data_IF_180997358987
#
_entry.id   IF_180997358987
#
_cell.length_a   1.000
_cell.length_b   1.000
_cell.length_c   1.000
_cell.angle_alpha   90.00
_cell.angle_beta   90.00
_cell.angle_gamma   90.00
#
_symmetry.space_group_name_H-M   'P 1'
#
loop_
_entity.id
_entity.type
_entity.pdbx_description
1 polymer ?
#
# COMPACT_ATOMS: atom_id res chain seq x y z
N UNK A 1 -53.87 -37.71 -4.84
CA UNK A 1 -52.79 -37.53 -3.86
C UNK A 1 -52.67 -35.80 -4.32
N UNK A 2 -52.62 -35.28 -3.04
CA UNK A 2 -52.08 -33.91 -2.78
C UNK A 2 -51.17 -33.40 -3.05
N UNK A 3 -51.56 -32.50 -4.71
CA UNK A 3 -50.85 -31.10 -4.70
C UNK A 3 -49.24 -30.62 -4.53
N UNK A 4 -47.88 -30.65 -4.42
CA UNK A 4 -46.79 -30.20 -3.95
C UNK A 4 -47.07 -28.73 -4.14
N UNK A 5 -47.50 -28.16 -3.36
CA UNK A 5 -47.66 -26.03 -3.04
C UNK A 5 -46.14 -26.01 -3.33
N UNK A 6 -45.84 -25.24 -4.58
CA UNK A 6 -44.47 -24.43 -5.28
C UNK A 6 -44.22 -23.26 -3.92
N UNK A 7 -42.75 -23.86 -3.29
CA UNK A 7 -42.61 -22.63 -2.55
C UNK A 7 -41.29 -21.82 -3.29
N UNK A 8 -41.36 -20.41 -3.03
CA UNK A 8 -40.21 -19.66 -3.12
C UNK A 8 -39.15 -19.91 -2.53
N UNK A 9 -38.17 -20.26 -3.32
CA UNK A 9 -36.60 -20.38 -2.47
C UNK A 9 -36.07 -18.95 -2.39
N UNK A 10 -35.81 -19.25 -0.99
CA UNK A 10 -34.57 -18.21 -0.28
C UNK A 10 -33.33 -18.20 -0.84
N UNK A 11 -32.97 -17.46 -1.38
CA UNK A 11 -31.68 -16.83 -2.35
C UNK A 11 -30.35 -16.81 -1.42
N UNK A 12 -30.73 -16.40 -0.13
CA UNK A 12 -29.97 -15.44 0.91
C UNK A 12 -30.44 -16.45 2.15
N UNK A 13 -30.52 -17.60 2.15
CA UNK A 13 -30.57 -18.42 3.37
C UNK A 13 -29.48 -18.83 4.07
N UNK A 14 -29.37 -19.18 5.26
CA UNK A 14 -28.27 -19.39 5.90
C UNK A 14 -27.50 -21.07 5.63
N UNK A 15 -26.25 -21.21 5.70
CA UNK A 15 -26.11 -22.68 5.20
C UNK A 15 -26.84 -24.03 5.99
N UNK A 16 -26.89 -23.88 7.26
CA UNK A 16 -27.25 -24.65 8.05
C UNK A 16 -29.31 -24.85 7.55
N UNK A 17 -29.83 -24.01 6.85
CA UNK A 17 -31.14 -24.38 6.41
C UNK A 17 -30.83 -24.92 5.06
N UNK A 18 -30.00 -24.10 4.52
CA UNK A 18 -30.09 -24.58 3.21
C UNK A 18 -29.26 -26.08 2.92
N UNK A 19 -28.40 -26.59 3.59
CA UNK A 19 -28.12 -28.07 3.86
C UNK A 19 -29.27 -29.38 4.53
N UNK A 20 -30.33 -28.25 4.90
CA UNK A 20 -31.15 -29.17 5.48
C UNK A 20 -32.23 -28.92 5.21
N UNK A 21 -32.26 -28.52 3.77
CA UNK A 21 -32.87 -27.80 2.88
C UNK A 21 -34.83 -27.93 3.00
N UNK A 22 -34.42 -26.96 4.05
CA UNK A 22 -35.67 -26.35 4.98
C UNK A 22 -35.86 -24.43 4.64
N UNK A 23 -36.89 -23.77 4.46
CA UNK A 23 -37.02 -22.43 4.46
C UNK A 23 -36.26 -21.64 5.32
N UNK A 24 -35.31 -20.52 4.86
CA UNK A 24 -35.32 -19.99 6.13
C UNK A 24 -35.51 -18.62 6.00
N UNK A 25 -35.63 -17.79 7.17
CA UNK A 25 -36.43 -16.58 7.33
C UNK A 25 -35.16 -15.48 7.00
N UNK A 26 -34.10 -15.68 6.80
CA UNK A 26 -32.95 -14.77 6.75
C UNK A 26 -32.78 -13.86 8.00
N UNK A 27 -33.61 -14.00 9.05
CA UNK A 27 -32.90 -13.71 10.09
C UNK A 27 -31.61 -12.98 10.82
N UNK A 28 -31.24 -11.55 11.03
CA UNK A 28 -29.74 -11.71 11.36
C UNK A 28 -29.79 -11.82 12.84
N UNK A 29 -29.05 -11.67 13.98
CA UNK A 29 -28.03 -12.49 14.16
C UNK A 29 -28.11 -14.28 13.42
N UNK A 30 -29.27 -14.70 13.65
CA UNK A 30 -29.55 -16.13 13.43
C UNK A 30 -30.76 -16.20 13.15
N UNK A 31 -31.22 -16.69 12.06
CA UNK A 31 -32.77 -17.28 11.93
C UNK A 31 -33.19 -18.20 12.48
N UNK A 32 -34.60 -17.88 12.79
CA UNK A 32 -35.27 -18.43 13.86
C UNK A 32 -35.66 -19.96 13.64
N UNK A 33 -35.25 -20.91 12.43
CA UNK A 33 -35.07 -21.85 12.89
C UNK A 33 -33.81 -22.78 12.99
N UNK A 34 -32.61 -22.62 12.92
CA UNK A 34 -31.29 -22.58 13.97
C UNK A 34 -31.30 -22.25 14.88
N UNK A 35 -32.00 -20.84 15.42
CA UNK A 35 -32.10 -20.35 16.78
C UNK A 35 -33.11 -21.96 17.50
N UNK A 36 -34.52 -21.70 17.11
CA UNK A 36 -34.79 -23.05 18.15
C UNK A 36 -34.37 -24.11 18.18
N UNK A 37 -33.08 -24.90 17.52
CA UNK A 37 -32.51 -25.84 17.35
C UNK A 37 -30.82 -25.78 18.09
N UNK A 38 -30.83 -24.46 18.29
CA UNK A 38 -29.70 -24.27 18.98
C UNK A 38 -28.76 -24.40 18.28
N UNK A 39 -28.64 -24.71 17.17
CA UNK A 39 -27.27 -24.45 16.32
C UNK A 39 -26.59 -23.73 15.35
N UNK A 40 -25.45 -22.59 15.59
CA UNK A 40 -24.78 -22.37 14.97
C UNK A 40 -25.69 -21.79 13.83
N UNK A 41 -25.27 -20.26 13.12
CA UNK A 41 -26.32 -19.69 11.86
C UNK A 41 -25.10 -19.30 11.53
N UNK A 42 -24.56 -19.79 10.22
CA UNK A 42 -23.57 -19.11 9.56
C UNK A 42 -24.11 -18.39 7.66
N UNK A 43 -23.93 -17.62 7.81
CA UNK A 43 -24.82 -16.69 6.23
C UNK A 43 -23.34 -16.94 5.38
N UNK A 44 -22.22 -17.43 5.68
CA UNK A 44 -21.03 -17.58 4.81
C UNK A 44 -20.84 -18.36 3.69
N UNK A 45 -20.67 -17.83 2.04
CA UNK A 45 -20.16 -18.87 0.84
C UNK A 45 -19.12 -19.56 0.74
N UNK A 46 -19.21 -21.05 1.08
CA UNK A 46 -18.01 -21.64 1.64
C UNK A 46 -17.03 -21.45 0.21
N UNK A 47 -15.87 -21.29 0.22
CA UNK A 47 -14.78 -21.53 -0.84
C UNK A 47 -13.95 -22.95 0.04
N UNK A 48 -13.70 -24.02 -0.57
CA UNK A 48 -12.75 -24.86 0.29
C UNK A 48 -11.39 -24.13 0.96
N UNK A 49 -11.18 -24.39 2.11
CA UNK A 49 -10.16 -24.21 2.77
C UNK A 49 -9.19 -25.82 2.63
N UNK A 50 -8.43 -26.39 2.56
CA UNK A 50 -7.33 -27.23 2.43
C UNK A 50 -6.53 -27.41 3.50
N UNK A 51 -7.20 -28.66 4.77
CA UNK A 51 -7.10 -28.48 5.73
C UNK A 51 -6.88 -29.94 5.71
N UNK A 52 -5.31 -30.38 5.46
CA UNK A 52 -4.77 -31.92 5.72
C UNK A 52 -4.24 -32.39 7.49
N UNK A 53 -4.74 -33.50 7.79
CA UNK A 53 -4.02 -34.14 8.71
C UNK A 53 -4.29 -35.56 8.55
N UNK A 54 -3.27 -36.57 8.35
CA UNK A 54 -2.98 -37.34 8.42
C UNK A 54 -3.77 -38.77 9.07
N UNK A 55 -4.66 -39.71 8.66
CA UNK A 55 -4.33 -40.82 9.46
C UNK A 55 -5.26 -42.00 7.96
N UNK A 56 -4.72 -43.13 7.88
CA UNK A 56 -5.39 -44.37 7.90
C UNK A 56 -6.26 -44.69 7.20
N UNK A 57 -6.35 -45.64 6.02
CA UNK A 57 -7.49 -46.84 5.87
C UNK A 57 -7.81 -47.66 6.76
N UNK A 58 -9.12 -48.15 6.49
CA UNK A 58 -9.45 -49.24 5.69
C UNK A 58 -10.71 -49.90 5.32
N UNK A 59 -10.75 -50.85 4.36
CA UNK A 59 -11.39 -50.83 3.05
C UNK A 59 -12.96 -51.17 2.97
N UNK A 60 -13.34 -50.51 1.60
CA UNK A 60 -14.19 -51.27 0.81
C UNK A 60 -15.60 -51.70 0.99
N UNK A 61 -16.85 -51.10 0.60
CA UNK A 61 -17.93 -51.36 -0.14
C UNK A 61 -18.04 -50.73 -1.51
N UNK A 62 -18.64 -51.40 -2.23
CA UNK A 62 -18.75 -51.73 -3.68
C UNK A 62 -20.80 -51.54 -3.43
N UNK A 63 -20.76 -50.30 -4.43
CA UNK A 63 -22.16 -50.45 -4.88
C UNK A 63 -22.18 -49.60 -6.11
N UNK A 64 -22.62 -50.09 -7.40
CA UNK A 64 -22.33 -49.26 -9.09
C UNK A 64 -24.13 -48.56 -9.03
N UNK A 65 -23.90 -47.26 -9.33
CA UNK A 65 -24.98 -46.39 -9.55
C UNK A 65 -24.43 -45.26 -10.38
N UNK A 66 -25.60 -44.84 -11.62
CA UNK A 66 -25.03 -43.96 -12.40
C UNK A 66 -25.18 -42.85 -12.97
N UNK A 67 -24.09 -42.45 -13.44
CA UNK A 67 -24.04 -40.38 -13.65
C UNK A 67 -25.02 -39.89 -13.54
N UNK A 68 -24.54 -38.53 -12.35
CA UNK A 68 -24.86 -37.18 -12.80
C UNK A 68 -23.85 -36.48 -12.85
N UNK A 69 -23.52 -35.89 -14.12
CA UNK A 69 -22.99 -34.62 -14.49
C UNK A 69 -22.99 -33.57 -13.50
N UNK A 70 -22.26 -33.77 -12.59
CA UNK A 70 -21.72 -32.90 -12.08
C UNK A 70 -21.64 -31.60 -13.06
N UNK A 71 -22.45 -30.73 -12.74
CA UNK A 71 -21.84 -29.14 -13.80
C UNK A 71 -20.69 -29.20 -12.47
N UNK A 72 -19.85 -29.55 -13.57
CA UNK A 72 -18.40 -28.63 -13.25
C UNK A 72 -18.03 -27.43 -13.78
N UNK A 73 -18.25 -26.65 -12.08
CA UNK A 73 -17.67 -25.16 -12.67
C UNK A 73 -16.97 -25.41 -13.91
N UNK A 74 -16.83 -24.88 -14.98
CA UNK A 74 -16.00 -24.73 -16.07
C UNK A 74 -14.23 -24.67 -15.46
N UNK A 75 -13.62 -25.23 -15.44
CA UNK A 75 -11.98 -24.57 -15.33
C UNK A 75 -11.84 -23.92 -16.24
N UNK A 76 -12.31 -21.99 -16.01
CA UNK A 76 -11.86 -21.07 -16.77
C UNK A 76 -10.55 -20.31 -16.11
N UNK A 77 -9.90 -20.83 -17.19
CA UNK A 77 -8.70 -20.53 -16.42
C UNK A 77 -8.85 -18.71 -16.04
N UNK A 78 -7.79 -18.31 -15.27
CA UNK A 78 -8.35 -16.88 -14.15
C UNK A 78 -7.22 -16.18 -15.41
N UNK A 79 -7.59 -15.57 -16.72
CA UNK A 79 -7.07 -15.01 -17.45
C UNK A 79 -6.44 -13.51 -17.37
N UNK A 80 -7.47 -12.60 -16.65
CA UNK A 80 -7.00 -11.75 -16.00
C UNK A 80 -5.86 -11.60 -14.55
N UNK A 81 -5.91 -12.61 -13.80
CA UNK A 81 -4.95 -12.77 -12.64
C UNK A 81 -3.74 -13.28 -13.30
N UNK A 82 -3.47 -14.45 -14.52
CA UNK A 82 -2.74 -14.56 -15.28
C UNK A 82 -1.90 -13.65 -16.09
N UNK A 83 -2.97 -12.55 -16.83
CA UNK A 83 -2.13 -10.92 -17.36
C UNK A 83 -1.40 -10.31 -16.41
N UNK A 84 -1.80 -10.43 -15.27
CA UNK A 84 -1.27 -9.58 -13.88
C UNK A 84 -0.31 -9.97 -13.71
N UNK A 85 0.10 -11.51 -13.21
CA UNK A 85 1.28 -12.60 -12.85
C UNK A 85 1.74 -11.80 -13.83
N UNK A 86 1.68 -12.56 -15.49
CA UNK A 86 2.70 -12.00 -16.38
C UNK A 86 3.38 -10.74 -16.22
N UNK A 87 2.60 -10.18 -16.27
CA UNK A 87 3.43 -8.10 -16.26
C UNK A 87 3.96 -8.08 -15.28
N UNK A 88 3.53 -8.88 -14.14
CA UNK A 88 4.59 -8.47 -12.73
C UNK A 88 5.79 -9.44 -13.06
N UNK A 89 6.01 -10.33 -13.49
CA UNK A 89 7.44 -10.70 -13.72
C UNK A 89 8.27 -10.55 -15.24
N UNK A 90 7.51 -9.71 -15.77
CA UNK A 90 8.31 -8.89 -17.36
C UNK A 90 8.45 -7.60 -17.35
N UNK A 91 7.43 -6.87 -15.74
CA UNK A 91 7.11 -5.48 -16.39
C UNK A 91 7.73 -4.46 -14.41
N UNK A 92 6.60 -5.05 -14.11
CA UNK A 92 6.19 -4.53 -13.09
C UNK A 92 7.37 -4.68 -11.89
N UNK A 93 8.18 -5.99 -11.43
CA UNK A 93 9.08 -6.15 -10.18
C UNK A 93 10.66 -5.16 -10.62
N UNK A 94 10.24 -4.97 -12.12
CA UNK A 94 11.84 -4.04 -12.73
C UNK A 94 11.49 -2.54 -12.08
N UNK A 95 10.61 -2.49 -12.34
CA UNK A 95 10.09 -0.73 -12.08
C UNK A 95 10.05 -0.60 -10.80
N UNK A 96 10.18 -1.13 -9.74
CA UNK A 96 9.56 -0.96 -8.24
C UNK A 96 11.25 -0.67 -7.34
N UNK A 97 11.98 -0.61 -8.29
CA UNK A 97 13.61 -0.43 -7.53
C UNK A 97 14.81 -0.34 -8.57
N UNK A 98 15.23 0.10 -8.33
CA UNK A 98 16.73 0.48 -8.57
C UNK A 98 17.75 -0.55 -8.91
N UNK A 99 17.86 -1.12 -7.21
CA UNK A 99 19.03 -2.29 -6.97
C UNK A 99 18.25 -3.61 -8.01
N UNK A 100 19.65 -4.38 -8.72
CA UNK A 100 19.37 -5.27 -9.13
C UNK A 100 18.60 -6.19 -8.01
N UNK A 101 19.56 -6.01 -6.90
CA UNK A 101 19.10 -7.31 -6.10
C UNK A 101 17.57 -7.16 -5.65
N UNK A 102 16.60 -5.96 -5.69
CA UNK A 102 16.10 -5.74 -4.95
C UNK A 102 15.18 -6.09 -6.08
N UNK A 103 15.27 -6.00 -7.39
CA UNK A 103 14.64 -6.39 -8.83
C UNK A 103 14.16 -7.78 -8.49
N UNK A 104 15.47 -8.56 -8.17
CA UNK A 104 15.63 -10.02 -8.56
C UNK A 104 14.50 -10.56 -7.20
N UNK A 105 14.39 -9.66 -6.08
CA UNK A 105 13.92 -10.44 -4.74
C UNK A 105 12.14 -10.66 -5.32
N UNK A 106 12.02 -8.97 -5.60
CA UNK A 106 10.46 -8.76 -6.01
C UNK A 106 9.98 -9.86 -7.53
N UNK A 107 11.07 -10.08 -8.22
CA UNK A 107 10.72 -11.38 -9.50
C UNK A 107 10.58 -12.51 -9.41
N UNK A 108 11.34 -12.72 -7.93
CA UNK A 108 11.53 -14.55 -8.22
C UNK A 108 10.70 -14.51 -6.32
N UNK A 109 11.97 -14.01 -5.41
CA UNK A 109 11.51 -14.66 -4.13
C UNK A 109 10.11 -14.57 -3.66
N UNK A 110 9.61 -12.86 -3.61
CA UNK A 110 8.43 -12.63 -3.15
C UNK A 110 7.31 -13.21 -3.83
N UNK A 111 7.22 -13.31 -5.27
CA UNK A 111 6.42 -14.45 -5.56
C UNK A 111 6.03 -16.03 -5.14
N UNK A 112 7.50 -16.79 -5.08
CA UNK A 112 7.81 -17.56 -4.65
C UNK A 112 6.79 -17.73 -3.02
N UNK A 113 7.09 -16.77 -2.13
CA UNK A 113 6.67 -16.13 -0.86
C UNK A 113 5.32 -16.52 -1.04
N UNK A 114 4.69 -15.56 -1.88
CA UNK A 114 3.22 -15.38 -2.19
C UNK A 114 2.19 -16.74 -2.93
N UNK A 115 3.13 -17.87 -3.55
CA UNK A 115 2.26 -18.90 -3.37
C UNK A 115 1.69 -19.56 -2.38
N UNK A 116 2.68 -19.41 -1.24
CA UNK A 116 2.16 -19.90 0.16
C UNK A 116 1.61 -18.91 1.05
N UNK A 117 0.94 -17.83 0.77
CA UNK A 117 0.15 -16.69 1.01
C UNK A 117 -0.60 -16.10 0.23
N UNK A 118 -1.84 -16.19 0.20
CA UNK A 118 -3.12 -15.45 -0.91
C UNK A 118 -3.05 -14.01 -0.92
N UNK A 119 -2.73 -13.34 0.86
CA UNK A 119 -2.96 -12.50 0.98
C UNK A 119 -1.78 -11.31 0.14
N UNK A 120 -0.63 -12.07 -0.08
CA UNK A 120 0.83 -11.31 -0.67
C UNK A 120 0.46 -11.65 -2.23
N UNK A 121 -0.15 -12.84 -2.64
CA UNK A 121 -0.40 -12.82 -3.73
C UNK A 121 -1.01 -12.02 -4.65
N UNK A 122 -2.10 -11.51 -3.33
CA UNK A 122 -3.04 -10.62 -4.20
C UNK A 122 -2.52 -9.12 -4.04
N UNK A 123 -1.49 -8.79 -3.02
CA UNK A 123 -1.24 -7.29 -2.70
C UNK A 123 -0.06 -7.41 -4.44
N UNK A 124 0.53 -8.04 -4.85
CA UNK A 124 1.03 -8.45 -5.81
C UNK A 124 0.40 -7.79 -7.43
N UNK A 125 -0.68 -8.70 -7.26
CA UNK A 125 -1.62 -8.46 -8.77
C UNK A 125 -2.04 -7.21 -8.45
N UNK A 126 -2.71 -6.69 -7.48
CA UNK A 126 -3.24 -5.27 -7.05
C UNK A 126 -2.15 -3.88 -7.66
N UNK A 127 -0.80 -4.40 -7.51
CA UNK A 127 0.24 -3.33 -7.77
C UNK A 127 0.66 -4.04 -9.33
N UNK A 128 0.54 -4.59 -9.93
CA UNK A 128 1.08 -5.45 -11.25
C UNK A 128 -0.67 -4.35 -12.29
N UNK A 129 -1.53 -4.20 -11.29
CA UNK A 129 -2.79 -3.75 -12.21
C UNK A 129 -2.74 -2.56 -12.25
N UNK A 130 -2.58 -2.05 -10.82
CA UNK A 130 -2.24 -0.43 -11.36
C UNK A 130 -0.83 -0.42 -11.85
N UNK A 131 0.16 -0.83 -12.43
CA UNK A 131 1.39 -0.30 -13.11
C UNK A 131 1.01 -0.54 -14.93
N UNK A 132 0.01 -1.44 -15.19
CA UNK A 132 -0.97 -1.37 -16.12
C UNK A 132 -1.76 -0.47 -16.34
N UNK A 133 -2.62 -0.06 -15.40
CA UNK A 133 -3.30 0.83 -15.48
C UNK A 133 -2.12 2.65 -15.85
N UNK A 134 -1.75 2.29 -15.22
CA UNK A 134 -0.61 3.98 -15.50
C UNK A 134 0.09 3.50 -17.04
N UNK A 135 0.65 3.03 -17.97
CA UNK A 135 0.78 2.58 -19.23
C UNK A 135 -0.17 2.40 -19.91
N UNK A 136 -1.52 2.17 -19.42
CA UNK A 136 -2.66 2.34 -20.83
C UNK A 136 -3.36 3.16 -21.06
N UNK A 137 -3.73 3.21 -21.73
CA UNK A 137 -4.52 4.51 -22.16
C UNK A 137 -6.30 4.28 -21.43
N UNK A 138 -6.66 5.68 -21.44
CA UNK A 138 -8.08 5.78 -19.99
C UNK A 138 -8.95 5.11 -20.51
N UNK A 139 -9.08 4.48 -21.67
CA UNK A 139 -10.59 3.55 -22.21
C UNK A 139 -10.04 1.99 -21.24
N UNK A 140 -9.30 1.53 -20.77
CA UNK A 140 -8.24 0.58 -20.46
C UNK A 140 -8.16 0.68 -19.34
N UNK A 141 -7.68 1.63 -18.80
CA UNK A 141 -6.91 2.36 -17.08
C UNK A 141 -8.45 1.76 -16.11
N UNK A 142 -9.81 1.72 -16.60
CA UNK A 142 -10.92 1.10 -15.55
C UNK A 142 -11.07 -0.11 -15.35
N UNK A 143 -10.41 -1.11 -16.56
CA UNK A 143 -10.85 -2.28 -16.24
C UNK A 143 -9.80 -2.63 -14.71
N UNK A 144 -8.49 -2.07 -14.79
CA UNK A 144 -7.09 -2.13 -13.95
C UNK A 144 -7.38 -1.94 -13.00
N UNK A 145 -8.03 -0.60 -12.63
CA UNK A 145 -8.25 0.16 -11.52
C UNK A 145 -9.34 -0.91 -10.61
N UNK A 146 -10.47 -1.75 -11.29
CA UNK A 146 -11.23 -2.07 -10.53
C UNK A 146 -10.51 -3.29 -10.01
N UNK A 147 -9.69 -4.02 -10.67
CA UNK A 147 -9.13 -5.23 -10.46
C UNK A 147 -8.02 -5.07 -9.18
N UNK A 148 -7.09 -3.35 -9.32
CA UNK A 148 -6.14 -2.92 -8.36
C UNK A 148 -7.36 -3.14 -7.03
N UNK A 149 -7.94 -2.38 -6.80
CA UNK A 149 -9.06 -2.01 -5.63
C UNK A 149 -9.17 -3.42 -5.31
N UNK A 150 -10.12 -4.68 -6.13
CA UNK A 150 -10.52 -5.72 -5.90
C UNK A 150 -9.18 -6.80 -4.92
N UNK A 151 -8.46 -6.55 -5.84
CA UNK A 151 -7.28 -7.46 -5.00
C UNK A 151 -6.59 -6.58 -4.01
N UNK A 152 -6.54 -5.58 -3.72
CA UNK A 152 -6.15 -4.60 -2.41
C UNK A 152 -7.30 -5.08 -1.49
N UNK A 153 -8.33 -4.74 -1.34
CA UNK A 153 -9.53 -5.74 -0.22
C UNK A 153 -9.76 -6.58 -0.46
N UNK A 154 -9.12 -7.62 -0.71
CA UNK A 154 -8.56 -8.97 -0.49
C UNK A 154 -7.63 -9.48 0.03
N UNK A 155 -6.10 -8.55 -0.31
CA UNK A 155 -5.22 -8.69 0.41
C UNK A 155 -5.10 -8.39 1.80
N UNK A 156 -5.72 -7.20 2.52
CA UNK A 156 -6.12 -6.15 3.68
C UNK A 156 -6.82 -7.68 4.33
N UNK A 157 -7.96 -7.80 3.73
CA UNK A 157 -8.57 -8.90 4.35
C UNK A 157 -8.32 -10.19 5.03
N UNK A 158 -7.56 -10.69 4.46
CA UNK A 158 -6.39 -11.66 4.35
C UNK A 158 -5.73 -12.05 5.38
N UNK A 159 -4.70 -10.35 5.15
CA UNK A 159 -4.04 -10.36 6.29
C UNK A 159 -4.09 -9.50 7.63
N UNK A 160 -5.38 -8.65 7.65
CA UNK A 160 -5.60 -8.27 8.65
C UNK A 160 -5.40 -9.29 10.31
N UNK A 161 -6.13 -10.28 10.16
CA UNK A 161 -6.45 -11.37 11.41
C UNK A 161 -4.81 -11.86 11.67
N UNK A 162 -3.80 -11.49 10.92
CA UNK A 162 -2.53 -12.75 11.26
C UNK A 162 -1.38 -11.59 11.54
N UNK A 163 -2.02 -10.02 11.77
CA UNK A 163 -1.13 -8.48 11.76
C UNK A 163 -1.20 -8.69 13.73
N UNK A 164 -2.49 -9.67 14.55
CA UNK A 164 -2.20 -9.57 15.50
C UNK A 164 -0.85 -10.81 16.28
N UNK A 165 -0.42 -11.43 15.31
CA UNK A 165 0.35 -12.61 15.76
C UNK A 165 1.63 -12.88 14.50
N UNK A 166 2.19 -11.81 14.71
CA UNK A 166 3.56 -11.99 13.82
C UNK A 166 4.63 -12.90 14.42
N UNK A 167 4.97 -14.22 13.73
CA UNK A 167 5.85 -15.22 13.79
C UNK A 167 7.07 -15.45 13.00
N UNK A 168 7.94 -16.26 13.35
CA UNK A 168 9.09 -16.38 12.30
C UNK A 168 8.94 -16.65 10.96
N UNK A 169 7.29 -17.44 10.73
CA UNK A 169 7.12 -18.40 9.47
C UNK A 169 6.36 -17.19 8.56
N UNK A 170 5.58 -16.05 9.38
CA UNK A 170 4.89 -15.50 8.51
C UNK A 170 5.51 -14.16 8.73
N UNK A 171 6.52 -13.68 8.82
CA UNK A 171 7.19 -12.94 9.30
C UNK A 171 7.12 -11.97 7.40
N UNK A 172 7.93 -13.00 6.74
CA UNK A 172 9.21 -12.22 5.18
C UNK A 172 7.49 -11.94 4.45
N UNK A 173 6.21 -13.02 4.52
CA UNK A 173 5.41 -12.51 4.00
C UNK A 173 4.41 -11.38 4.30
N UNK A 174 4.78 -11.07 5.36
CA UNK A 174 3.60 -9.50 6.52
C UNK A 174 4.72 -8.78 6.07
N UNK A 175 6.00 -8.79 5.51
CA UNK A 175 6.82 -7.44 5.59
C UNK A 175 6.64 -7.56 3.81
N UNK A 176 6.66 -8.48 3.22
CA UNK A 176 7.02 -7.71 1.70
C UNK A 176 5.43 -7.90 1.40
N UNK A 177 4.38 -7.79 2.34
CA UNK A 177 3.13 -7.40 1.72
C UNK A 177 3.10 -5.71 2.36
N UNK A 178 3.83 -5.67 3.71
CA UNK A 178 3.65 -4.44 3.81
C UNK A 178 4.45 -2.60 3.14
N UNK A 179 5.21 -3.60 2.46
CA UNK A 179 6.52 -2.92 1.64
C UNK A 179 5.35 -2.77 -0.38
N UNK A 180 4.39 -3.77 -0.38
CA UNK A 180 3.88 -3.56 -1.33
C UNK A 180 2.55 -2.71 -1.22
N UNK A 181 1.42 -2.87 0.24
CA UNK A 181 0.30 -2.30 0.34
C UNK A 181 1.33 -0.27 -0.10
N UNK A 182 2.23 -0.18 1.21
CA UNK A 182 2.99 1.34 0.93
C UNK A 182 2.68 1.50 -1.12
N UNK A 183 3.44 0.88 -1.63
CA UNK A 183 3.76 1.31 -3.61
C UNK A 183 2.12 1.19 -3.66
N UNK A 184 1.23 0.29 -3.64
CA UNK A 184 -0.35 0.60 -3.74
C UNK A 184 -0.62 1.81 -3.48
N UNK A 185 -0.52 2.44 -2.05
CA UNK A 185 -1.27 3.44 -1.29
C UNK A 185 -0.96 4.99 -2.10
N UNK A 186 0.18 4.61 -2.71
CA UNK A 186 0.54 6.04 -3.79
C UNK A 186 0.38 6.40 -4.74
N UNK A 187 0.19 4.88 -5.35
CA UNK A 187 -0.27 4.83 -6.94
C UNK A 187 -1.49 4.85 -6.94
N UNK A 188 -2.05 4.30 -6.45
CA UNK A 188 -3.61 4.30 -6.38
C UNK A 188 -4.52 5.44 -6.09
N UNK A 189 -3.91 6.40 -4.95
CA UNK A 189 -3.90 8.07 -4.87
C UNK A 189 -3.04 9.17 -6.05
N UNK A 190 -3.23 8.75 -7.24
CA UNK A 190 -2.61 9.28 -8.22
C UNK A 190 -3.50 10.18 -8.60
N UNK A 191 -2.83 11.70 -8.08
CA UNK A 191 -3.49 13.01 -7.87
C UNK A 191 -4.12 13.15 -9.34
N UNK A 192 -5.38 13.54 -10.04
CA UNK A 192 -5.47 13.43 -11.14
C UNK A 192 -4.98 14.93 -11.07
N UNK A 193 -4.76 16.00 -12.11
CA UNK A 193 -4.27 16.77 -12.23
C UNK A 193 -5.14 18.10 -11.85
N UNK A 194 -6.26 18.36 -11.42
CA UNK A 194 -6.93 19.27 -10.47
C UNK A 194 -6.70 18.92 -8.78
N UNK A 195 -6.39 20.13 -8.96
CA UNK A 195 -5.95 20.36 -7.21
C UNK A 195 -7.19 20.09 -6.53
N UNK A 196 -8.12 19.68 -6.74
CA UNK A 196 -9.58 19.29 -5.18
C UNK A 196 -9.70 18.00 -5.08
N UNK A 197 -8.95 16.95 -5.52
CA UNK A 197 -9.70 16.02 -5.22
C UNK A 197 -8.98 15.03 -3.69
N UNK A 198 -7.78 15.72 -3.34
CA UNK A 198 -7.26 14.61 -2.44
C UNK A 198 -7.13 15.97 -1.31
N UNK A 199 -7.25 15.47 0.22
CA UNK A 199 -7.91 16.04 1.31
C UNK A 199 -5.99 15.58 2.36
N UNK A 200 -5.71 16.71 3.32
CA UNK A 200 -5.01 16.57 4.58
C UNK A 200 -5.53 15.21 4.95
N UNK A 201 -6.50 14.86 5.25
CA UNK A 201 -7.06 13.46 5.99
C UNK A 201 -6.45 12.48 4.93
N UNK A 202 -6.88 12.54 3.70
CA UNK A 202 -6.02 10.94 2.75
C UNK A 202 -4.39 11.03 2.64
N UNK A 203 -3.75 12.31 2.68
CA UNK A 203 -2.18 12.14 3.51
C UNK A 203 -1.99 11.37 4.29
N UNK A 204 -2.82 11.71 5.46
CA UNK A 204 -2.55 11.16 6.63
C UNK A 204 -3.27 9.83 6.91
N UNK A 205 -3.85 9.66 6.28
CA UNK A 205 -4.09 8.13 5.93
C UNK A 205 -3.26 7.27 5.38
N UNK A 206 -2.65 7.44 4.27
CA UNK A 206 -1.50 6.93 3.86
C UNK A 206 0.04 7.15 4.70
N UNK A 207 0.31 7.89 5.40
CA UNK A 207 1.12 8.22 6.17
C UNK A 207 0.91 7.03 7.15
N UNK A 208 -0.24 6.77 8.03
CA UNK A 208 -0.66 5.99 8.81
C UNK A 208 -0.68 4.45 8.20
N UNK A 209 -0.67 4.56 7.44
CA UNK A 209 -0.62 2.59 6.34
C UNK A 209 1.02 3.02 6.40
N UNK A 210 1.72 3.85 6.18
CA UNK A 210 3.20 3.44 5.89
C UNK A 210 3.62 3.09 7.27
N UNK A 211 3.22 3.78 8.22
CA UNK A 211 3.62 3.58 9.72
C UNK A 211 3.49 2.16 10.49
N UNK A 212 1.87 1.67 9.76
CA UNK A 212 1.69 0.02 9.60
C UNK A 212 2.78 -0.72 9.58
N UNK A 213 3.34 -0.15 8.55
CA UNK A 213 4.61 -0.97 7.44
C UNK A 213 5.58 -1.16 8.79
N UNK A 214 6.40 0.02 9.15
CA UNK A 214 7.20 0.23 10.11
C UNK A 214 7.23 -0.88 11.45
N UNK A 215 5.61 -0.95 12.31
CA UNK A 215 5.33 -1.57 13.14
C UNK A 215 5.77 -3.15 12.99
N UNK A 216 5.51 -3.77 11.77
CA UNK A 216 6.08 -4.55 11.75
C UNK A 216 7.13 -5.50 11.78
N UNK A 217 8.10 -4.85 10.89
CA UNK A 217 9.64 -4.19 10.58
C UNK A 217 10.14 -4.31 12.28
N UNK A 218 9.50 -3.40 13.61
CA UNK A 218 9.64 -3.41 14.27
C UNK A 218 9.54 -4.96 15.68
N UNK A 219 8.96 -5.30 15.62
CA UNK A 219 8.39 -6.91 16.08
C UNK A 219 9.11 -7.81 15.20
N UNK A 220 8.97 -7.63 14.32
CA UNK A 220 10.08 -9.01 13.15
C UNK A 220 11.78 -9.08 13.32
N UNK A 221 11.98 -7.73 13.52
CA UNK A 221 13.11 -7.49 12.57
C UNK A 221 14.35 -8.28 12.97
N UNK A 222 14.43 -9.45 14.13
CA UNK A 222 15.42 -10.64 14.02
C UNK A 222 15.16 -11.81 13.23
N UNK A 223 14.15 -12.04 13.10
CA UNK A 223 13.54 -12.63 12.07
C UNK A 223 14.00 -12.40 10.52
N UNK A 224 13.49 -11.60 10.04
CA UNK A 224 13.39 -10.59 8.88
C UNK A 224 14.91 -10.70 8.35
N UNK A 225 15.93 -9.93 9.53
CA UNK A 225 17.48 -10.10 9.22
C UNK A 225 18.39 -11.27 8.80
N UNK A 226 17.41 -12.50 9.07
CA UNK A 226 18.18 -13.76 9.41
C UNK A 226 17.80 -14.38 7.84
N UNK A 227 16.23 -14.33 7.37
CA UNK A 227 15.78 -15.07 6.28
C UNK A 227 16.23 -14.03 4.88
N UNK A 228 15.02 -14.46 3.90
CA UNK A 228 15.01 -14.23 2.45
C UNK A 228 14.71 -12.48 2.29
N UNK A 229 13.92 -12.15 3.55
CA UNK A 229 13.51 -10.36 2.62
C UNK A 229 14.31 -9.18 3.68
N UNK A 230 15.43 -10.17 4.01
CA UNK A 230 16.69 -9.06 4.31
C UNK A 230 17.21 -8.16 3.54
N UNK A 231 17.30 -8.12 2.36
CA UNK A 231 17.09 -7.24 1.79
C UNK A 231 16.43 -5.98 1.24
N UNK A 232 15.26 -6.35 1.61
CA UNK A 232 14.44 -5.22 1.77
C UNK A 232 14.34 -4.22 3.02
N UNK A 233 14.99 -4.61 3.95
CA UNK A 233 15.28 -3.66 5.22
C UNK A 233 16.30 -2.98 4.75
N UNK A 234 17.13 -2.93 3.62
CA UNK A 234 17.77 -2.11 3.60
C UNK A 234 17.47 -1.52 1.82
N UNK A 235 16.17 -1.18 1.65
CA UNK A 235 16.13 -1.30 -0.26
C UNK A 235 16.15 -0.13 -0.35
N UNK A 236 15.99 0.71 0.78
CA UNK A 236 16.24 2.25 0.38
C UNK A 236 17.49 2.86 0.37
N UNK A 237 18.59 2.09 0.60
CA UNK A 237 20.05 2.36 0.60
C UNK A 237 20.52 2.49 -0.79
N UNK A 238 19.94 2.01 -1.89
CA UNK A 238 20.48 2.07 -3.27
C UNK A 238 19.46 2.15 -4.37
N UNK A 239 18.92 3.75 -4.14
CA UNK A 239 18.00 4.30 -5.36
C UNK A 239 18.73 5.39 -5.79
N UNK A 240 19.18 5.27 -7.04
CA UNK A 240 19.88 6.40 -8.26
C UNK A 240 21.21 6.68 -7.61
N UNK A 241 21.73 7.91 -8.71
CA UNK A 241 23.25 8.00 -8.85
C UNK A 241 23.01 9.37 -8.60
N UNK A 242 24.95 10.17 -8.55
CA UNK A 242 25.55 11.36 -8.24
C UNK A 242 24.58 12.38 -8.21
N UNK A 243 23.48 12.68 -9.47
CA UNK A 243 22.86 14.04 -9.82
C UNK A 243 21.65 14.55 -8.87
N UNK A 244 21.26 13.34 -7.99
CA UNK A 244 20.31 14.10 -7.24
C UNK A 244 20.89 14.48 -5.27
N UNK A 245 22.36 14.57 -5.91
CA UNK A 245 23.04 14.97 -4.82
C UNK A 245 23.22 16.35 -4.72
N UNK A 246 23.25 16.92 -5.55
CA UNK A 246 22.79 18.47 -5.45
C UNK A 246 21.94 19.42 -4.65
N UNK A 247 20.32 18.84 -5.34
CA UNK A 247 18.95 19.24 -4.62
C UNK A 247 19.29 18.72 -2.95
N UNK A 248 19.67 17.37 -2.57
CA UNK A 248 19.95 17.06 -1.53
C UNK A 248 20.57 17.79 -0.18
N UNK A 249 21.41 18.44 -0.80
CA UNK A 249 22.49 19.56 -0.10
C UNK A 249 21.75 20.66 0.02
N UNK A 250 21.53 21.08 -1.26
CA UNK A 250 20.28 22.58 -0.66
C UNK A 250 19.28 22.18 -0.07
N UNK A 251 18.39 21.57 -0.33
CA UNK A 251 17.22 21.12 0.51
C UNK A 251 17.50 20.99 2.29
N UNK A 252 18.97 20.27 2.43
CA UNK A 252 19.56 20.12 4.21
C UNK A 252 19.59 21.61 4.79
N UNK A 253 20.42 22.20 3.87
CA UNK A 253 20.82 23.69 4.25
C UNK A 253 19.93 24.58 4.77
N UNK A 254 18.79 24.11 3.55
CA UNK A 254 17.47 25.09 3.52
C UNK A 254 16.68 24.75 4.93
N UNK A 255 16.50 23.56 5.21
CA UNK A 255 16.06 22.66 6.15
C UNK A 255 16.38 23.58 7.50
N UNK A 256 17.96 23.21 7.45
CA UNK A 256 18.79 23.93 8.70
C UNK A 256 18.25 25.65 9.05
N UNK A 257 18.16 26.32 7.81
CA UNK A 257 18.10 28.01 8.04
C UNK A 257 16.60 27.92 8.59
N UNK A 258 15.77 27.25 8.13
CA UNK A 258 14.60 27.46 8.48
C UNK A 258 14.07 26.71 10.16
N UNK A 259 15.03 26.19 10.32
CA UNK A 259 14.95 25.65 11.75
C UNK A 259 15.27 26.33 12.77
N UNK A 260 16.77 27.26 12.35
CA UNK A 260 17.18 28.25 13.01
C UNK A 260 16.14 29.86 13.54
N UNK A 261 15.52 29.71 11.94
CA UNK A 261 14.62 31.23 12.22
C UNK A 261 13.53 31.08 13.03
N UNK A 262 12.90 29.99 13.44
CA UNK A 262 11.71 29.29 13.87
C UNK A 262 12.21 28.64 15.79
N UNK A 263 13.29 28.54 15.80
CA UNK A 263 13.55 28.12 17.15
C UNK A 263 13.03 28.91 18.07
N UNK A 264 12.75 29.76 18.13
CA UNK A 264 11.98 30.47 19.40
C UNK A 264 11.14 30.71 19.55
N UNK A 265 10.58 30.32 18.16
CA UNK A 265 8.71 30.50 18.07
C UNK A 265 8.81 29.29 18.52
N UNK A 266 9.10 28.20 18.43
CA UNK A 266 8.81 26.73 18.75
C UNK A 266 9.49 26.62 20.38
N UNK A 267 10.23 26.86 20.73
CA UNK A 267 10.47 26.95 22.56
C UNK A 267 9.56 27.58 23.00
N UNK A 268 8.68 28.36 22.48
CA UNK A 268 7.68 29.35 23.59
C UNK A 268 6.30 28.29 23.57
N UNK A 269 5.96 27.80 22.00
CA UNK A 269 4.56 27.04 22.50
C UNK A 269 5.26 25.58 23.33
N UNK A 270 4.67 25.54 24.37
CA UNK A 270 4.88 23.98 25.37
C UNK A 270 4.16 23.11 24.90
N UNK A 271 2.74 23.34 24.25
CA UNK A 271 2.51 22.07 23.77
C UNK A 271 2.87 21.77 22.29
N UNK A 272 2.72 22.46 21.30
CA UNK A 272 2.76 21.80 19.92
C UNK A 272 4.39 22.23 19.50
N UNK A 273 4.92 23.41 20.29
CA UNK A 273 6.79 22.78 20.23
C UNK A 273 7.63 22.11 20.12
N UNK A 274 7.73 21.10 20.66
CA UNK A 274 8.08 19.85 21.07
C UNK A 274 8.04 18.34 20.05
N UNK A 275 6.13 18.44 19.35
CA UNK A 275 6.52 18.00 18.40
C UNK A 275 6.84 18.03 16.96
N UNK A 276 6.35 19.35 16.98
CA UNK A 276 6.96 20.37 15.62
C UNK A 276 8.94 20.30 15.68
N UNK A 277 9.27 20.29 16.67
CA UNK A 277 10.72 19.92 17.12
C UNK A 277 11.32 18.92 16.31
N UNK A 278 10.30 17.55 17.21
CA UNK A 278 10.63 16.22 16.47
C UNK A 278 10.84 15.96 15.54
N UNK A 279 9.22 16.21 15.05
CA UNK A 279 9.35 16.24 13.08
C UNK A 279 10.37 16.56 12.56
N UNK A 280 10.57 17.88 12.68
CA UNK A 280 11.75 18.94 12.20
C UNK A 280 12.74 17.96 11.79
N UNK A 281 13.57 17.61 13.56
CA UNK A 281 14.73 16.75 13.42
C UNK A 281 14.56 15.12 12.65
N UNK A 282 13.37 14.91 12.78
CA UNK A 282 13.22 13.53 12.24
C UNK A 282 13.51 13.96 10.34
N UNK A 283 13.02 14.91 9.75
CA UNK A 283 13.14 15.63 8.55
C UNK A 283 14.90 15.71 8.43
N UNK A 284 15.11 16.37 8.84
CA UNK A 284 16.85 16.70 9.16
C UNK A 284 17.49 15.48 8.92
N UNK A 285 17.24 14.41 9.66
CA UNK A 285 17.95 13.23 9.80
C UNK A 285 17.53 12.31 8.61
N UNK A 286 16.70 12.80 7.95
CA UNK A 286 16.68 12.03 6.53
C UNK A 286 17.08 12.68 5.44
N UNK A 287 17.71 14.09 5.40
CA UNK A 287 18.08 14.83 4.32
C UNK A 287 19.32 14.70 4.63
N UNK A 288 19.84 14.71 6.18
CA UNK A 288 20.84 14.13 6.00
C UNK A 288 21.74 12.59 5.87
N UNK A 289 20.41 11.94 5.20
CA UNK A 289 21.37 10.40 4.73
C UNK A 289 20.71 10.65 3.66
N UNK A 290 20.10 11.04 2.71
CA UNK A 290 20.24 11.48 1.76
C UNK A 290 21.56 12.18 1.30
N UNK A 291 21.96 13.02 2.01
CA UNK A 291 23.02 13.59 1.50
C UNK A 291 24.52 13.15 1.39
N UNK A 292 24.78 12.07 2.93
CA UNK A 292 25.68 11.79 3.59
C UNK A 292 26.27 10.66 3.15
N UNK A 293 25.02 9.76 3.16
CA UNK A 293 24.56 8.49 2.99
C UNK A 293 24.21 7.55 1.57
N UNK A 294 23.94 8.85 0.47
CA UNK A 294 23.41 8.95 -0.62
C UNK A 294 22.08 7.51 -0.80
N UNK A 295 21.53 7.53 0.54
CA UNK A 295 20.12 6.74 0.81
C UNK A 295 19.02 7.41 0.13
N UNK A 296 17.83 8.09 -0.87
CA UNK A 296 16.92 8.84 -1.27
C UNK A 296 16.21 8.02 -0.97
N UNK A 297 16.12 6.40 -0.45
CA UNK A 297 15.25 5.55 0.10
C UNK A 297 14.93 5.85 1.61
N UNK A 298 16.04 6.67 2.30
CA UNK A 298 15.65 7.30 3.41
C UNK A 298 14.01 8.24 3.82
N UNK A 299 14.00 9.09 2.74
CA UNK A 299 12.41 9.59 2.12
C UNK A 299 11.55 9.09 2.78
N UNK A 300 11.27 7.55 2.20
CA UNK A 300 10.18 6.64 2.58
C UNK A 300 10.33 6.08 3.86
N UNK A 301 11.09 6.44 4.33
CA UNK A 301 10.97 6.63 6.45
C UNK A 301 10.53 7.51 6.99
N UNK A 302 10.55 8.35 6.65
CA UNK A 302 10.07 9.86 7.24
C UNK A 302 8.54 9.51 7.29
N UNK A 303 7.54 9.20 7.19
CA UNK A 303 6.71 8.62 7.49
C UNK A 303 6.63 7.89 9.09
N UNK A 304 7.01 6.78 8.58
CA UNK A 304 7.25 5.86 10.20
C UNK A 304 7.74 6.83 11.36
N UNK A 305 8.80 7.68 11.11
CA UNK A 305 9.45 8.26 11.80
C UNK A 305 8.73 9.76 12.63
N UNK A 306 7.73 10.23 12.11
CA UNK A 306 7.41 11.25 12.54
C UNK A 306 6.13 11.13 13.79
N UNK A 307 6.14 11.32 14.56
CA UNK A 307 5.64 11.52 16.03
C UNK A 307 3.79 11.12 15.38
N UNK A 308 2.87 10.36 16.11
CA UNK A 308 1.58 10.65 15.80
C UNK A 308 0.97 12.22 16.01
N UNK A 309 0.99 12.71 17.09
CA UNK A 309 0.86 13.40 17.19
C UNK A 309 1.31 14.61 16.43
N UNK A 310 1.71 14.69 15.49
CA UNK A 310 2.78 15.60 14.11
C UNK A 310 1.48 15.50 13.02
N UNK A 311 0.61 14.48 13.04
CA UNK A 311 -0.27 13.71 12.03
C UNK A 311 -1.71 14.66 12.55
N UNK A 312 -1.87 14.26 13.60
CA UNK A 312 -3.20 15.59 14.36
C UNK A 312 -2.93 16.97 14.27
N UNK A 313 -1.80 17.55 13.92
CA UNK A 313 -1.76 18.66 14.02
C UNK A 313 -2.02 19.46 12.65
N UNK A 314 -1.24 18.41 12.01
CA UNK A 314 -1.55 18.36 10.45
C UNK A 314 -3.38 18.58 9.74
N UNK A 315 -3.93 17.21 10.50
CA UNK A 315 -5.56 17.48 10.37
C UNK A 315 -6.20 18.53 11.18
N UNK A 316 -5.27 19.30 12.27
CA UNK A 316 -5.78 20.52 12.65
C UNK A 316 -5.68 21.64 12.05
N UNK A 317 -4.69 21.79 10.99
CA UNK A 317 -4.53 22.94 10.21
C UNK A 317 -3.11 23.62 10.26
N UNK A 318 -2.26 23.00 11.50
CA UNK A 318 -1.20 24.00 12.46
C UNK A 318 -0.12 24.32 11.14
N UNK A 319 0.03 25.62 11.27
CA UNK A 319 0.79 25.89 9.91
C UNK A 319 2.39 25.75 9.94
N UNK A 320 2.87 25.27 10.84
CA UNK A 320 3.73 24.79 11.21
C UNK A 320 4.23 23.72 10.88
N UNK A 321 3.27 22.88 10.59
CA UNK A 321 3.21 21.71 10.34
C UNK A 321 3.34 21.31 9.04
N UNK A 322 2.70 22.14 8.11
CA UNK A 322 2.72 22.38 6.75
C UNK A 322 4.05 22.82 6.25
N UNK A 323 4.80 23.17 6.90
CA UNK A 323 6.01 24.08 6.32
C UNK A 323 6.78 22.69 6.06
N UNK A 324 6.57 21.72 7.38
CA UNK A 324 7.14 20.04 7.34
C UNK A 324 7.13 19.40 6.47
N UNK A 325 6.13 19.43 6.29
CA UNK A 325 5.50 19.02 5.19
C UNK A 325 5.67 19.13 3.58
N UNK A 326 5.83 20.74 3.42
CA UNK A 326 5.68 20.78 2.16
C UNK A 326 7.25 20.91 1.88
N UNK A 327 8.38 20.86 2.65
CA UNK A 327 9.90 20.41 2.64
C UNK A 327 9.72 18.90 2.55
N UNK A 328 9.16 17.97 3.04
CA UNK A 328 9.08 16.61 2.75
C UNK A 328 8.40 16.23 1.00
N UNK A 329 7.39 17.41 0.63
CA UNK A 329 6.50 17.12 -0.73
C UNK A 329 7.87 17.66 -1.74
N UNK A 330 8.62 18.61 -1.69
CA UNK A 330 9.93 19.24 -2.57
C UNK A 330 11.08 17.89 -2.65
N UNK A 331 10.96 17.98 -1.14
CA UNK A 331 12.32 16.73 -1.30
C UNK A 331 12.03 15.04 -2.05
N UNK A 332 10.44 14.85 -1.93
CA UNK A 332 9.72 13.61 -3.05
C UNK A 332 9.52 14.08 -4.53
N UNK A 333 9.40 15.54 -4.92
CA UNK A 333 9.40 15.73 -5.98
C UNK A 333 10.72 15.96 -6.90
N UNK A 334 11.25 16.26 -6.26
CA UNK A 334 13.05 16.61 -6.46
C UNK A 334 13.72 14.96 -6.72
N UNK A 335 14.09 14.03 -5.27
CA UNK A 335 14.47 13.10 -5.28
C UNK A 335 13.82 11.69 -5.70
N UNK A 336 12.54 11.16 -5.86
CA UNK A 336 12.17 10.46 -6.10
C UNK A 336 11.61 10.50 -7.86
N UNK A 337 11.53 9.54 -8.71
CA UNK A 337 11.26 9.74 -10.22
C UNK A 337 10.64 7.97 -10.02
N UNK A 338 10.05 7.29 -9.01
CA UNK A 338 9.55 6.36 -9.14
C UNK A 338 7.60 6.20 -9.38
N UNK A 339 7.40 5.46 -10.79
CA UNK A 339 6.00 5.79 -11.15
C UNK A 339 4.82 6.26 -10.09
N UNK A 340 5.11 5.20 -9.72
CA UNK A 340 4.04 5.22 -7.94
C UNK A 340 4.01 6.14 -7.32
N UNK A 341 5.27 7.15 -6.85
CA UNK A 341 5.01 8.39 -6.18
C UNK A 341 5.05 9.86 -7.09
N UNK A 342 4.48 9.46 -8.54
CA UNK A 342 4.01 10.37 -9.51
C UNK A 342 3.08 11.25 -8.78
N UNK A 343 3.49 12.65 -8.71
CA UNK A 343 1.92 13.87 -8.49
C UNK A 343 2.31 13.91 -7.01
N UNK A 344 2.89 13.37 -6.30
CA UNK A 344 2.80 13.19 -5.00
C UNK A 344 3.68 14.45 -3.81
N UNK A 345 5.03 14.41 -4.65
CA UNK A 345 5.59 15.70 -4.09
C UNK A 345 4.78 17.40 -4.44
N UNK A 346 4.30 17.34 -5.56
CA UNK A 346 3.72 18.40 -5.91
C UNK A 346 2.36 18.41 -5.04
N UNK A 347 1.75 17.40 -4.79
CA UNK A 347 0.37 17.66 -4.07
C UNK A 347 0.47 18.25 -2.70
N UNK A 348 1.64 17.43 -2.23
CA UNK A 348 2.04 18.18 -0.87
C UNK A 348 2.40 19.36 -0.60
N UNK A 349 3.19 19.54 -1.34
CA UNK A 349 3.55 21.29 -2.03
C UNK A 349 2.27 22.53 -1.85
N UNK A 350 2.00 21.72 -2.63
CA UNK A 350 0.81 22.74 -2.84
C UNK A 350 -0.80 22.43 -1.77
N UNK A 351 -0.95 21.47 -1.35
CA UNK A 351 -1.55 21.26 0.04
C UNK A 351 -0.74 22.09 0.97
N UNK A 352 0.57 22.18 1.41
CA UNK A 352 1.23 22.75 2.38
C UNK A 352 0.93 24.90 2.16
N UNK A 353 0.69 24.97 0.04
CA UNK A 353 0.65 26.59 0.18
C UNK A 353 -0.86 27.12 0.69
N UNK A 354 -1.81 26.09 -0.01
CA UNK A 354 -3.07 26.38 0.31
C UNK A 354 -2.87 26.69 1.65
N UNK A 355 -2.91 26.07 2.69
CA UNK A 355 -2.81 25.82 4.41
C UNK A 355 -2.01 27.02 4.21
N UNK A 356 -0.58 27.39 3.84
CA UNK A 356 -0.09 28.44 4.53
C UNK A 356 -0.31 29.93 3.97
N UNK A 357 -1.49 30.51 2.60
CA UNK A 357 -1.71 31.30 2.55
C UNK A 357 -0.37 32.46 1.43
N UNK A 358 -1.04 33.62 1.23
CA UNK A 358 -0.03 34.59 0.86
C UNK A 358 0.88 34.56 1.84
N UNK A 359 0.76 34.81 3.12
CA UNK A 359 1.96 35.52 4.04
C UNK A 359 2.90 34.39 4.62
N UNK A 360 2.53 32.85 3.24
CA UNK A 360 3.70 31.69 3.58
C UNK A 360 4.48 32.18 2.35
N UNK A 361 4.71 32.87 1.79
CA UNK A 361 5.22 33.15 0.42
C UNK A 361 7.14 32.70 0.53
N UNK A 362 7.58 33.49 1.36
CA UNK A 362 8.55 33.02 1.81
C UNK A 362 9.27 32.18 2.99
N UNK A 363 8.11 31.25 3.14
CA UNK A 363 9.11 29.88 4.01
C UNK A 363 9.28 28.80 2.62
N UNK A 364 8.55 28.87 1.65
CA UNK A 364 8.58 27.96 0.72
C UNK A 364 9.02 28.72 -0.71
N UNK A 365 8.96 29.52 -1.28
CA UNK A 365 9.08 30.21 -2.66
C UNK A 365 10.83 29.87 -3.53
N UNK A 366 11.66 29.57 -2.57
CA UNK A 366 13.21 29.24 -2.76
C UNK A 366 13.00 27.86 -3.25
N UNK A 367 12.56 26.98 -2.26
CA UNK A 367 11.99 25.53 -2.81
C UNK A 367 11.26 25.20 -3.92
N UNK A 368 10.43 25.76 -4.03
CA UNK A 368 9.21 25.80 -5.43
C UNK A 368 10.42 26.20 -6.33
N UNK A 369 11.32 27.25 -6.68
CA UNK A 369 12.04 28.24 -7.48
C UNK A 369 12.86 26.31 -7.77
N UNK A 370 13.52 25.89 -6.85
CA UNK A 370 14.20 23.84 -7.16
C UNK A 370 12.99 23.38 -8.09
N UNK A 371 12.17 23.16 -7.72
CA UNK A 371 10.98 22.60 -8.28
C UNK A 371 11.20 23.02 -9.61
N UNK A 372 10.75 24.13 -9.54
CA UNK A 372 10.68 24.89 -11.21
C UNK A 372 12.04 24.74 -12.34
N UNK A 373 12.68 24.70 -11.18
CA UNK A 373 14.03 24.77 -11.86
C UNK A 373 14.74 22.99 -12.63
N UNK A 374 14.76 22.02 -11.93
CA UNK A 374 14.31 21.09 -12.02
C UNK A 374 13.82 20.28 -13.09
N UNK A 375 12.35 20.68 -13.30
CA UNK A 375 11.34 20.78 -14.64
C UNK A 375 12.40 21.00 -15.38
N UNK A 376 12.72 22.21 -15.50
CA UNK A 376 13.25 22.91 -16.49
C UNK A 376 14.29 22.24 -17.06
N UNK A 377 15.12 21.91 -16.22
CA UNK A 377 16.16 20.79 -16.84
C UNK A 377 15.80 19.46 -17.31
N UNK A 378 15.17 18.65 -16.74
CA UNK A 378 14.20 17.74 -17.41
C UNK A 378 13.83 17.67 -18.58
N UNK A 379 12.97 18.87 -18.95
CA UNK A 379 12.29 19.16 -20.02
C UNK A 379 13.00 19.25 -20.91
N UNK A 380 14.72 20.38 -21.27
CA UNK A 380 15.65 20.44 -21.80
C UNK A 380 16.31 19.30 -21.56
N UNK A 381 16.29 17.93 -21.14
CA UNK A 381 16.90 16.93 -21.88
C UNK A 381 16.52 15.60 -22.81
N UNK A 382 14.63 16.03 -22.24
CA UNK A 382 14.06 15.02 -22.84
C UNK A 382 14.08 15.85 -24.24
N UNK A 383 14.01 16.96 -24.94
CA UNK A 383 13.67 18.03 -25.71
C UNK A 383 15.28 17.72 -26.90
N UNK A 384 15.87 17.13 -25.81
CA UNK A 384 17.40 16.95 -26.70
C UNK A 384 17.66 15.66 -27.17
N UNK A 385 16.27 14.62 -26.54
CA UNK A 385 16.60 13.21 -27.01
C UNK A 385 15.96 12.49 -28.09
N UNK A 386 14.66 13.94 -28.14
CA UNK A 386 14.17 13.64 -29.60
C UNK A 386 14.51 13.78 -30.80
N UNK A 387 15.48 13.94 -31.15
CA UNK A 387 16.17 14.74 -32.60
C UNK A 387 17.40 14.23 -33.14
N UNK A 388 17.14 12.72 -33.03
CA UNK A 388 18.17 11.81 -33.62
C UNK A 388 17.78 11.02 -34.29
#
# INVERSE_FOLDING_TARGET
>A
MPSRRSHTKSHHGCTQCKQRRIKCDEARPSCGSCRRKQTVCSFVSQAPLPLNPLRQYPPQSNSPSPGLHSAAANPTIPLLELELLHHWHTTTAASLAHSPAIQVLFRITVPDVALSYPFLMHSLLAVSALHIGHKCPAERRRKYTEAAIRHNDLSLSLCTPLLSNVTPENCHALFAFSCLVVIFAYAAEHPPSSLDTLGVADVVKVFKLVRGAGSIVGQARPWIQQGEMRQLLNAGRNLRQPATTKYAHELYARLQETIAQHATHLMNDRKVGPVLSSSLENLRDVFRRCTTLEDPGALMAWPVLVDADYLDLLLQGEPTAFVILGHYGVALELLKDEWWLDGWGELLVNLALKHLGTAGEWKMARCLELVRADRAERTARDGSTGGL
#
